data_IF_200386759267
#
_entry.id   IF_200386759267
#
_cell.length_a   1.000
_cell.length_b   1.000
_cell.length_c   1.000
_cell.angle_alpha   90.00
_cell.angle_beta   90.00
_cell.angle_gamma   90.00
#
_symmetry.space_group_name_H-M   'P 1'
#
loop_
_entity.id
_entity.type
_entity.pdbx_description
1 polymer ?
#
# COMPACT_ATOMS: atom_id res chain seq x y z
N UNK A 1 -9.27 16.64 -17.05
CA UNK A 1 -9.57 16.71 -16.22
C UNK A 1 -8.35 16.42 -15.47
N UNK A 2 -8.09 17.36 -13.84
CA UNK A 2 -6.93 16.86 -13.42
C UNK A 2 -7.24 15.72 -12.22
N UNK A 3 -6.38 14.67 -12.67
CA UNK A 3 -6.67 13.71 -11.18
C UNK A 3 -5.70 13.97 -10.06
N UNK A 4 -6.31 13.50 -8.92
CA UNK A 4 -5.84 14.02 -7.54
C UNK A 4 -4.53 13.05 -7.98
N UNK A 5 -3.25 13.53 -6.91
CA UNK A 5 -2.03 12.76 -6.96
C UNK A 5 -2.52 11.39 -6.40
N UNK A 6 -1.95 10.80 -6.61
CA UNK A 6 -2.16 9.11 -6.22
C UNK A 6 -1.30 9.09 -4.73
N UNK A 7 -0.62 9.49 -4.05
CA UNK A 7 -0.29 10.37 -2.68
C UNK A 7 -1.16 10.86 -1.69
N UNK A 8 -2.37 11.28 -2.25
CA UNK A 8 -3.25 12.10 -1.59
C UNK A 8 -4.45 11.33 -2.07
N UNK A 9 -4.54 10.14 -2.53
CA UNK A 9 -5.61 9.69 -2.50
C UNK A 9 -5.36 8.25 -1.94
N UNK A 10 -3.88 7.72 -1.63
CA UNK A 10 -3.67 6.83 -0.74
C UNK A 10 -3.95 7.18 0.61
N UNK A 11 -3.57 8.52 1.28
CA UNK A 11 -3.39 8.90 2.15
C UNK A 11 -5.32 9.40 2.86
N UNK A 12 -5.84 9.48 1.93
CA UNK A 12 -7.01 9.21 1.91
C UNK A 12 -7.97 8.62 2.79
N UNK A 13 -8.02 7.66 2.03
CA UNK A 13 -7.95 6.06 1.87
C UNK A 13 -7.49 4.92 3.29
N UNK A 14 -5.96 5.63 3.41
CA UNK A 14 -5.54 5.15 4.94
C UNK A 14 -6.36 5.92 6.18
N UNK A 15 -6.70 7.18 5.97
CA UNK A 15 -7.18 7.67 7.03
C UNK A 15 -9.25 7.10 7.42
N UNK A 16 -9.48 6.69 6.08
CA UNK A 16 -10.68 6.31 6.22
C UNK A 16 -10.57 4.93 7.10
N UNK A 17 -9.72 3.70 6.85
CA UNK A 17 -9.76 2.71 6.60
C UNK A 17 -8.89 2.63 8.65
N UNK A 18 -7.80 3.77 9.01
CA UNK A 18 -7.79 3.62 10.29
C UNK A 18 -9.40 4.33 10.99
N UNK A 19 -9.97 4.97 10.56
CA UNK A 19 -11.33 5.56 11.30
C UNK A 19 -12.23 4.60 11.42
N UNK A 20 -12.22 3.18 10.72
CA UNK A 20 -13.19 1.80 11.03
C UNK A 20 -12.82 1.10 11.40
N UNK A 21 -11.53 1.30 12.35
CA UNK A 21 -10.80 0.58 13.25
C UNK A 21 -10.02 -0.87 12.65
N UNK A 22 -9.73 -0.27 11.25
CA UNK A 22 -8.51 -1.69 10.06
C UNK A 22 -7.52 -0.96 10.33
N UNK A 23 -6.63 -1.90 11.20
CA UNK A 23 -4.80 -2.26 11.20
C UNK A 23 -4.63 -2.61 9.86
N UNK A 24 -3.94 -1.43 9.14
CA UNK A 24 -2.43 -1.57 8.22
C UNK A 24 -1.67 -2.47 8.62
N UNK A 25 -1.21 -3.26 8.27
CA UNK A 25 0.18 -3.57 8.82
C UNK A 25 1.27 -3.27 8.06
N UNK A 26 2.31 -3.33 8.48
CA UNK A 26 3.72 -3.57 7.40
C UNK A 26 4.41 -5.12 7.01
N UNK A 27 4.59 -4.94 5.81
CA UNK A 27 5.58 -6.34 5.27
C UNK A 27 7.09 -5.81 6.03
N UNK A 28 7.35 -6.95 6.29
CA UNK A 28 8.68 -7.45 7.08
C UNK A 28 9.74 -7.06 6.43
N UNK A 29 11.02 -7.12 6.49
CA UNK A 29 11.61 -7.14 5.18
C UNK A 29 12.27 -8.19 4.64
N UNK A 30 12.06 -9.14 5.41
CA UNK A 30 11.71 -10.64 4.49
C UNK A 30 10.77 -10.63 3.71
N UNK A 31 9.43 -10.54 3.87
CA UNK A 31 8.38 -10.38 3.10
C UNK A 31 8.36 -9.16 1.69
N UNK A 32 8.85 -8.43 1.92
CA UNK A 32 9.03 -7.75 1.15
C UNK A 32 10.16 -7.86 0.11
N UNK A 33 11.63 -8.25 0.62
CA UNK A 33 12.43 -8.52 -0.23
C UNK A 33 12.31 -10.38 -0.98
N UNK A 34 10.92 -11.17 -0.30
CA UNK A 34 10.19 -12.32 -0.77
C UNK A 34 9.60 -11.41 -2.23
N UNK A 35 9.12 -10.67 -2.52
CA UNK A 35 7.91 -10.49 -3.23
C UNK A 35 9.01 -9.34 -4.58
N UNK A 36 9.70 -8.27 -4.00
CA UNK A 36 10.75 -7.96 -4.70
C UNK A 36 11.58 -8.47 -5.21
N UNK A 37 11.86 -10.03 -4.93
CA UNK A 37 12.98 -11.03 -5.63
C UNK A 37 11.91 -11.95 -6.86
N UNK A 38 10.44 -11.69 -6.67
CA UNK A 38 10.07 -12.51 -7.37
C UNK A 38 9.72 -11.40 -8.92
N UNK A 39 11.03 -11.93 -9.71
CA UNK A 39 10.92 -11.67 -11.09
C UNK A 39 9.72 -12.78 -12.39
N UNK A 40 8.55 -12.62 -12.46
CA UNK A 40 7.83 -13.20 -12.84
C UNK A 40 8.45 -13.43 -14.24
N UNK A 41 9.57 -14.41 -14.60
CA UNK A 41 9.62 -14.40 -16.07
C UNK A 41 8.61 -15.34 -16.73
N UNK A 42 7.40 -15.29 -17.52
CA UNK A 42 6.95 -15.55 -18.47
C UNK A 42 6.53 -14.40 -19.27
#
# INVERSE_FOLDING_TARGET
>A
MVDVPVEIDDKVGFLKLQSMGVEIDKLTEEQYNYIDSYEEGT
#
